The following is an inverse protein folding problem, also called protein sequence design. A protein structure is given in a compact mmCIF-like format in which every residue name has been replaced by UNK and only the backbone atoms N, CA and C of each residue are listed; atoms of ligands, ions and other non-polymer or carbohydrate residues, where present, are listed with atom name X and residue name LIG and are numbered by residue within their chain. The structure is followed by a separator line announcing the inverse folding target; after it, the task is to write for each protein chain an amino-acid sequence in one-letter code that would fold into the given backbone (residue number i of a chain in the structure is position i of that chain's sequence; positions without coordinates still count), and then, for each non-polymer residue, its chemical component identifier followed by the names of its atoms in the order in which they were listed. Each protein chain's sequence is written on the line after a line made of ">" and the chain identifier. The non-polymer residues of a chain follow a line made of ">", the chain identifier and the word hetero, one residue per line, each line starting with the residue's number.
data_IF_673460715326
#
_entry.id   IF_673460715326
#
_cell.length_a   1.000
_cell.length_b   1.000
_cell.length_c   1.000
_cell.angle_alpha   90.00
_cell.angle_beta   90.00
_cell.angle_gamma   90.00
#
_symmetry.space_group_name_H-M   'P 1'
#
loop_
_entity.id
_entity.type
_entity.pdbx_description
1 polymer ?
#
# COMPACT_ATOMS: atom_id res chain seq x y z
N UNK A 1 13.25 27.20 11.26
CA UNK A 1 13.04 26.69 9.90
C UNK A 1 11.95 25.97 9.61
N UNK A 2 10.76 26.22 8.68
CA UNK A 2 10.04 24.92 8.29
C UNK A 2 10.56 24.26 7.75
N UNK A 3 10.34 22.65 7.54
CA UNK A 3 11.05 21.90 6.34
C UNK A 3 10.05 21.91 5.87
N UNK A 4 10.28 22.57 4.47
CA UNK A 4 9.02 22.56 3.22
C UNK A 4 9.12 21.15 2.95
N UNK A 5 7.94 20.34 3.46
CA UNK A 5 7.23 19.53 2.82
C UNK A 5 7.33 19.40 1.26
N UNK A 6 7.79 18.64 0.72
CA UNK A 6 8.00 18.26 -0.39
C UNK A 6 6.03 18.61 -1.03
N UNK A 7 6.07 19.06 -2.15
CA UNK A 7 4.80 19.34 -3.05
C UNK A 7 4.19 17.65 -3.12
N UNK A 8 5.03 16.69 -2.93
CA UNK A 8 4.81 15.33 -3.17
C UNK A 8 4.28 14.52 -2.15
N UNK A 9 4.68 15.25 -0.83
CA UNK A 9 4.24 14.50 0.63
C UNK A 9 3.01 15.03 1.35
N UNK A 10 2.33 13.43 1.07
CA UNK A 10 0.90 13.90 1.69
C UNK A 10 0.96 14.11 3.10
N UNK A 11 0.63 15.32 3.71
CA UNK A 11 0.91 15.43 5.30
C UNK A 11 0.02 14.07 6.12
N UNK A 12 0.34 14.63 7.27
CA UNK A 12 -0.40 13.33 7.96
C UNK A 12 -2.24 13.56 8.60
N UNK A 13 -2.30 14.44 8.37
CA UNK A 13 -4.10 14.55 7.88
C UNK A 13 -4.83 13.85 7.12
N UNK A 14 -3.62 14.32 5.91
CA UNK A 14 -4.02 13.79 4.16
C UNK A 14 -3.93 12.65 4.12
N UNK A 15 -2.66 11.72 5.02
CA UNK A 15 -2.75 10.31 5.13
C UNK A 15 -3.95 9.71 5.52
N UNK A 16 -4.36 9.72 6.46
CA UNK A 16 -5.36 9.38 7.51
C UNK A 16 -6.77 9.24 6.56
N UNK A 17 -7.00 10.77 6.25
CA UNK A 17 -8.10 10.32 5.22
C UNK A 17 -8.06 10.22 3.60
N UNK A 18 -7.09 10.27 2.95
CA UNK A 18 -7.12 9.95 1.74
C UNK A 18 -8.12 8.65 1.09
N UNK A 19 -7.34 7.41 2.03
CA UNK A 19 -8.39 6.21 1.99
C UNK A 19 -9.45 6.41 2.14
N UNK A 20 -9.71 7.17 3.16
CA UNK A 20 -11.54 7.33 3.48
C UNK A 20 -11.90 8.29 2.08
N UNK A 21 -11.61 8.99 1.94
CA UNK A 21 -12.01 9.93 0.70
C UNK A 21 -12.37 9.38 -0.28
N UNK A 22 -10.98 8.51 -1.01
CA UNK A 22 -11.32 8.09 -2.50
C UNK A 22 -12.19 6.78 -2.00
N UNK A 23 -12.14 6.07 -0.84
CA UNK A 23 -13.46 4.78 -0.75
C UNK A 23 -14.86 6.08 -0.54
N UNK A 24 -15.07 7.26 -0.03
CA UNK A 24 -16.07 7.75 -0.27
C UNK A 24 -16.54 8.45 -1.82
N UNK A 25 -15.62 8.80 -2.47
CA UNK A 25 -15.50 9.10 -3.83
C UNK A 25 -16.02 7.67 -4.57
N UNK A 26 -15.42 6.49 -4.53
CA UNK A 26 -15.73 5.73 -5.04
C UNK A 26 -17.17 4.79 -5.10
N UNK A 27 -17.59 5.07 -3.76
CA UNK A 27 -18.70 4.58 -3.16
C UNK A 27 -18.80 3.19 -3.06
N UNK A 28 -17.64 2.51 -2.54
CA UNK A 28 -16.65 1.99 -1.39
C UNK A 28 -16.56 0.86 -3.17
N UNK A 29 -16.47 1.69 -4.16
CA UNK A 29 -16.37 0.09 -5.07
C UNK A 29 -14.07 0.31 -5.17
N UNK A 30 -13.68 1.25 -5.02
CA UNK A 30 -12.20 1.17 -4.94
C UNK A 30 -11.28 -0.08 -4.70
N UNK A 31 -11.50 -0.75 -3.39
CA UNK A 31 -10.98 -1.99 -2.96
C UNK A 31 -11.11 -3.14 -4.01
N UNK A 32 -12.58 -3.26 -4.48
CA UNK A 32 -12.78 -3.98 -5.48
C UNK A 32 -12.13 -4.07 -7.38
N UNK A 33 -12.17 -2.37 -7.46
CA UNK A 33 -11.25 -2.04 -8.46
C UNK A 33 -10.25 -2.34 -8.10
N UNK A 34 -9.17 -2.06 -7.17
CA UNK A 34 -7.94 -2.68 -6.93
C UNK A 34 -7.25 -3.76 -6.63
N UNK A 35 -7.85 -5.00 -6.14
CA UNK A 35 -8.25 -6.54 -6.76
C UNK A 35 -8.48 -6.51 -7.99
N UNK A 36 -9.58 -6.39 -8.47
CA UNK A 36 -9.70 -6.85 -9.87
C UNK A 36 -8.20 -6.14 -10.72
N UNK A 37 -7.07 -4.86 -10.57
CA UNK A 37 -5.89 -4.76 -11.07
C UNK A 37 -5.10 -5.50 -10.57
N UNK A 38 -4.78 -5.71 -9.50
CA UNK A 38 -3.97 -6.89 -8.77
C UNK A 38 -4.17 -8.38 -9.44
N UNK A 39 -5.35 -8.69 -9.55
CA UNK A 39 -5.91 -10.07 -10.33
C UNK A 39 -5.18 -10.06 -11.82
N UNK A 40 -5.10 -9.07 -12.67
CA UNK A 40 -4.60 -8.80 -14.18
C UNK A 40 -3.07 -8.83 -14.06
N UNK A 41 -2.04 -8.60 -12.71
CA UNK A 41 -0.77 -8.02 -13.08
C UNK A 41 0.12 -9.77 -13.47
N UNK A 42 -0.54 -10.62 -13.28
CA UNK A 42 0.41 -11.80 -13.68
C UNK A 42 1.22 -12.05 -12.44
N UNK A 43 0.49 -11.67 -11.05
CA UNK A 43 1.25 -12.17 -10.20
C UNK A 43 1.70 -14.01 -9.63
N UNK A 44 2.10 -14.29 -9.40
CA UNK A 44 2.69 -16.27 -9.05
C UNK A 44 3.21 -16.43 -7.90
N UNK A 45 2.26 -17.08 -7.55
CA UNK A 45 2.77 -18.13 -6.07
C UNK A 45 4.42 -17.91 -5.72
N UNK A 46 5.29 -17.54 -5.08
CA UNK A 46 7.38 -17.63 -4.75
C UNK A 46 7.27 -16.20 -5.16
N UNK A 47 6.74 -15.64 -5.93
CA UNK A 47 7.34 -14.17 -6.17
C UNK A 47 7.76 -13.35 -5.40
N UNK A 48 8.74 -12.16 -5.80
CA UNK A 48 9.08 -11.29 -4.73
C UNK A 48 9.01 -9.69 -5.61
N UNK A 49 8.46 -9.43 -5.01
CA UNK A 49 7.61 -7.64 -5.31
C UNK A 49 7.96 -6.28 -5.10
N UNK A 50 8.82 -5.64 -5.49
CA UNK A 50 8.31 -4.34 -5.04
C UNK A 50 7.70 -3.34 -5.34
N UNK A 51 7.00 -2.98 -4.46
CA UNK A 51 6.03 -1.56 -4.59
C UNK A 51 6.94 -0.55 -4.34
N UNK A 52 6.42 0.91 -5.81
CA UNK A 52 6.93 2.04 -5.43
C UNK A 52 5.90 3.03 -4.99
N UNK A 53 5.96 3.72 -3.94
CA UNK A 53 4.94 4.60 -3.95
C UNK A 53 3.72 3.60 -2.79
N UNK A 54 3.80 3.09 -2.44
CA UNK A 54 2.97 1.85 -1.78
C UNK A 54 2.14 2.47 -0.60
N UNK A 55 2.17 3.62 0.04
CA UNK A 55 1.31 4.57 0.62
C UNK A 55 0.57 3.37 2.13
N UNK A 56 -0.35 3.35 1.85
CA UNK A 56 -1.32 2.52 2.92
C UNK A 56 -0.77 1.08 2.66
N UNK A 57 -0.25 0.67 1.96
CA UNK A 57 -0.47 -0.61 1.54
C UNK A 57 -1.05 -1.90 1.49
N UNK A 58 -2.42 -0.93 0.98
CA UNK A 58 -3.47 -2.04 0.78
C UNK A 58 -3.42 -2.93 -0.55
N UNK A 59 -2.65 -2.50 -1.59
CA UNK A 59 -2.43 -3.22 -2.99
C UNK A 59 -1.24 -4.43 -2.26
N UNK A 60 -0.02 -3.61 -1.48
CA UNK A 60 0.74 -4.99 -0.99
C UNK A 60 0.21 -5.81 -0.08
N UNK A 61 -1.37 -5.79 0.73
CA UNK A 61 -2.36 -6.53 1.14
C UNK A 61 -2.54 -7.33 0.14
N UNK A 62 -3.20 -7.05 -1.18
CA UNK A 62 -3.84 -7.87 -1.76
C UNK A 62 -2.63 -8.88 -2.28
N UNK A 63 -1.15 -7.91 -3.03
CA UNK A 63 -0.50 -8.91 -3.70
C UNK A 63 0.34 -10.10 -2.63
N UNK A 64 0.00 -9.69 -2.12
CA UNK A 64 0.98 -11.13 -0.77
C UNK A 64 -0.09 -12.23 -0.93
N UNK A 65 -1.40 -11.86 -1.10
CA UNK A 65 -2.01 -13.20 -0.60
C UNK A 65 -1.99 -13.88 -2.67
N UNK A 66 -1.55 -13.32 -3.37
CA UNK A 66 -0.78 -13.63 -4.53
C UNK A 66 0.44 -14.64 -4.46
N UNK A 67 0.89 -14.15 -3.76
CA UNK A 67 2.72 -14.75 -4.08
C UNK A 67 2.76 -15.72 -3.08
N UNK A 68 1.79 -15.45 -2.42
CA UNK A 68 1.41 -17.00 -0.99
C UNK A 68 2.99 -16.88 -0.36
N UNK A 69 2.74 -17.80 0.39
CA UNK A 69 3.87 -17.71 2.11
C UNK A 69 5.64 -18.01 1.26
N UNK A 70 5.57 -18.59 0.56
CA UNK A 70 7.00 -18.39 -0.23
C UNK A 70 7.62 -17.11 -0.93
N UNK A 71 6.63 -16.90 -1.29
CA UNK A 71 6.66 -14.89 -1.97
C UNK A 71 7.13 -13.86 -0.80
N UNK A 72 7.31 -12.83 -1.60
CA UNK A 72 7.68 -11.58 -0.80
C UNK A 72 7.21 -10.57 -1.10
N UNK A 73 6.77 -9.59 -0.88
CA UNK A 73 6.69 -7.82 -0.93
C UNK A 73 7.43 -7.17 -0.07
N UNK A 74 8.00 -6.12 -0.66
CA UNK A 74 8.72 -4.99 -0.30
C UNK A 74 7.78 -3.89 -0.69
N UNK A 75 6.80 -2.99 0.11
CA UNK A 75 6.70 -1.44 0.10
C UNK A 75 7.88 -0.34 0.00
N UNK A 76 7.76 0.48 -0.84
CA UNK A 76 8.54 1.88 -0.42
C UNK A 76 7.57 3.03 -0.71
N UNK A 77 7.50 3.77 0.66
CA UNK A 77 7.31 5.05 0.89
C UNK A 77 8.16 6.13 1.58
N UNK A 78 8.21 7.32 0.54
CA UNK A 78 8.92 8.57 1.14
C UNK A 78 7.97 9.22 2.80
N UNK A 79 6.85 8.68 2.82
CA UNK A 79 5.89 8.84 4.03
C UNK A 79 6.05 8.16 5.10
N UNK A 80 6.46 8.81 5.95
CA UNK A 80 6.34 7.70 7.36
C UNK A 80 5.15 7.54 8.06
N UNK A 81 3.91 8.37 8.05
CA UNK A 81 2.92 8.70 8.16
C UNK A 81 2.07 6.99 7.33
N UNK A 82 2.74 7.02 6.03
CA UNK A 82 1.96 6.19 5.16
C UNK A 82 2.34 4.98 5.69
N UNK A 83 3.53 4.82 6.13
CA UNK A 83 4.51 3.44 6.41
C UNK A 83 3.98 2.70 7.16
N UNK A 84 3.15 3.70 8.25
CA UNK A 84 2.84 3.26 9.90
C UNK A 84 1.20 2.55 9.30
N UNK A 85 0.37 3.36 8.36
CA UNK A 85 -0.72 2.58 7.79
C UNK A 85 -0.53 0.97 6.96
N UNK A 86 0.45 1.55 6.42
CA UNK A 86 0.82 0.09 5.40
C UNK A 86 1.40 -1.20 6.72
N UNK A 87 2.30 -0.75 7.67
CA UNK A 87 2.29 -2.11 8.85
C UNK A 87 1.00 -2.43 9.44
N UNK A 88 -0.48 -1.83 9.83
CA UNK A 88 -1.66 -1.55 10.77
C UNK A 88 -1.86 -2.51 9.18
N UNK A 89 -2.36 -2.37 8.22
CA UNK A 89 -2.85 -3.24 7.33
C UNK A 89 -2.44 -4.28 6.80
N UNK A 90 -1.51 -4.31 6.62
CA UNK A 90 -0.66 -5.57 6.77
C UNK A 90 -0.52 -6.18 7.15
N UNK A 91 -0.34 -6.23 8.91
CA UNK A 91 0.17 -6.85 9.92
C UNK A 91 0.15 -8.36 9.82
N UNK A 92 -1.16 -9.34 9.24
CA UNK A 92 -1.13 -10.72 9.21
C UNK A 92 -0.29 -11.49 8.24
N UNK A 93 0.69 -10.14 7.60
CA UNK A 93 1.73 -11.11 6.67
C UNK A 93 2.62 -10.87 6.64
N UNK A 94 3.76 -12.12 7.40
CA UNK A 94 5.37 -12.18 7.53
C UNK A 94 5.99 -12.04 6.32
N UNK A 95 5.48 -12.05 5.63
CA UNK A 95 6.13 -12.12 4.03
C UNK A 95 6.53 -10.60 3.27
N UNK A 96 5.70 -9.50 3.72
CA UNK A 96 5.72 -7.97 4.04
C UNK A 96 6.30 -7.79 4.75
N UNK A 97 7.25 -6.22 4.25
CA UNK A 97 8.06 -5.25 4.80
C UNK A 97 7.89 -3.77 3.65
N UNK A 98 8.14 -2.67 5.02
CA UNK A 98 7.43 -1.46 4.47
C UNK A 98 9.00 -0.49 5.07
N UNK A 99 9.17 -0.10 3.98
CA UNK A 99 10.91 0.94 4.06
C UNK A 99 10.50 2.56 3.40
N UNK A 100 11.32 3.26 3.74
CA UNK A 100 11.47 4.80 3.00
C UNK A 100 12.62 4.61 2.02
#
# INVERSE_FOLDING_TARGET
>A
MPSAISKVEIGPAGARYYDLFLNMLSLGSYPHFIKGVVDKMGINPGQSIIDLGSGTGKNDCFMVEKVDSQGRIVGLDISNDMLVQAWKHCRGYLNTVFKK
#
